data_IF_714092561088
#
_entry.id   IF_714092561088
#
_cell.length_a   1.000
_cell.length_b   1.000
_cell.length_c   1.000
_cell.angle_alpha   90.00
_cell.angle_beta   90.00
_cell.angle_gamma   90.00
#
_symmetry.space_group_name_H-M   'P 1'
#
loop_
_entity.id
_entity.type
_entity.pdbx_description
1 polymer ?
#
# COMPACT_ATOMS: atom_id res chain seq x y z
N UNK A 1 25.19 -50.95 -70.25
CA UNK A 1 24.29 -51.45 -68.84
C UNK A 1 25.02 -50.19 -67.75
N UNK A 2 23.85 -50.62 -67.09
CA UNK A 2 24.13 -49.63 -66.16
C UNK A 2 24.68 -49.68 -64.68
N UNK A 3 25.81 -48.92 -64.43
CA UNK A 3 26.50 -49.36 -62.94
C UNK A 3 25.48 -49.10 -61.79
N UNK A 4 24.99 -49.70 -60.84
CA UNK A 4 24.58 -49.73 -59.83
C UNK A 4 25.39 -49.24 -58.82
N UNK A 5 25.63 -48.32 -57.73
CA UNK A 5 26.07 -47.74 -56.38
C UNK A 5 25.10 -47.81 -55.62
N UNK A 6 25.09 -48.36 -54.75
CA UNK A 6 24.11 -47.84 -53.15
C UNK A 6 24.79 -46.46 -52.61
N UNK A 7 24.08 -45.71 -52.43
CA UNK A 7 23.82 -44.45 -51.42
C UNK A 7 23.92 -45.33 -50.11
N UNK A 8 25.26 -44.56 -49.21
CA UNK A 8 25.08 -44.84 -47.51
C UNK A 8 25.27 -43.53 -47.29
N UNK A 9 24.21 -43.18 -46.84
CA UNK A 9 23.86 -42.09 -45.54
C UNK A 9 25.17 -41.43 -44.87
N UNK A 10 24.92 -40.25 -45.04
CA UNK A 10 25.36 -38.60 -44.31
C UNK A 10 25.09 -38.81 -42.86
N UNK A 11 26.23 -39.22 -41.87
CA UNK A 11 25.88 -38.74 -40.52
C UNK A 11 26.03 -37.45 -40.54
N UNK A 12 25.24 -36.43 -39.90
CA UNK A 12 25.59 -35.03 -39.81
C UNK A 12 25.96 -34.99 -38.05
N UNK A 13 27.20 -34.63 -37.60
CA UNK A 13 27.42 -34.51 -36.36
C UNK A 13 26.38 -33.62 -35.58
N UNK A 14 25.64 -33.94 -34.72
CA UNK A 14 25.03 -33.39 -33.42
C UNK A 14 25.62 -32.17 -33.01
N UNK A 15 25.66 -31.25 -33.79
CA UNK A 15 25.98 -29.93 -32.64
C UNK A 15 25.47 -30.03 -31.39
N UNK A 16 26.60 -30.20 -30.60
CA UNK A 16 26.89 -29.73 -28.84
C UNK A 16 26.32 -28.14 -29.01
N UNK A 17 25.24 -28.03 -28.79
CA UNK A 17 24.73 -26.47 -27.75
C UNK A 17 25.38 -26.53 -26.69
N UNK A 18 26.21 -25.47 -26.84
CA UNK A 18 27.03 -24.85 -24.98
C UNK A 18 25.80 -24.44 -24.52
N UNK A 19 25.51 -25.31 -23.15
CA UNK A 19 24.45 -23.99 -22.61
C UNK A 19 25.06 -22.28 -22.24
N UNK A 20 24.67 -21.64 -23.05
CA UNK A 20 24.38 -19.98 -22.56
C UNK A 20 24.82 -19.91 -20.79
N UNK A 21 25.29 -19.49 -20.42
CA UNK A 21 25.06 -18.99 -18.95
C UNK A 21 23.89 -18.21 -19.20
N UNK A 22 22.69 -18.86 -18.49
CA UNK A 22 21.82 -18.35 -18.65
C UNK A 22 22.15 -17.51 -17.03
N UNK A 23 22.47 -16.08 -16.89
CA UNK A 23 23.00 -14.91 -16.01
C UNK A 23 21.34 -14.92 -15.16
N UNK A 24 21.40 -15.41 -14.01
CA UNK A 24 19.96 -15.20 -13.29
C UNK A 24 20.05 -13.41 -13.59
N UNK A 25 18.96 -13.28 -14.57
CA UNK A 25 18.53 -12.01 -14.58
C UNK A 25 18.01 -11.82 -12.93
N UNK A 26 18.97 -10.94 -11.99
CA UNK A 26 18.75 -10.65 -10.88
C UNK A 26 17.75 -9.73 -10.88
N UNK A 27 16.59 -9.96 -10.17
CA UNK A 27 15.68 -8.89 -10.37
C UNK A 27 16.25 -7.98 -10.16
N UNK A 28 16.52 -6.55 -10.79
CA UNK A 28 16.58 -5.45 -10.68
C UNK A 28 15.06 -5.16 -9.46
N UNK A 29 15.94 -5.20 -8.13
CA UNK A 29 14.86 -4.34 -7.18
C UNK A 29 14.85 -3.43 -7.29
N UNK A 30 14.00 -2.91 -8.50
CA UNK A 30 13.15 -1.25 -8.20
C UNK A 30 13.45 -1.22 -7.31
N UNK A 31 14.42 -0.48 -6.68
CA UNK A 31 14.31 0.15 -5.18
C UNK A 31 13.52 1.38 -6.01
N UNK A 32 12.41 1.59 -6.07
CA UNK A 32 11.73 2.49 -6.14
C UNK A 32 11.52 2.53 -4.67
N UNK A 33 12.24 4.54 -4.75
CA UNK A 33 12.24 5.30 -3.77
C UNK A 33 11.21 6.12 -4.28
N UNK A 34 10.29 5.20 -3.45
CA UNK A 34 8.34 5.67 -2.94
C UNK A 34 9.15 5.72 -1.91
N UNK A 35 9.37 7.22 -1.34
CA UNK A 35 9.14 7.98 -0.28
C UNK A 35 7.97 7.32 -0.08
N UNK A 36 8.30 6.11 0.87
CA UNK A 36 6.71 5.30 1.41
C UNK A 36 6.07 6.80 2.61
N UNK A 37 5.22 7.42 1.79
CA UNK A 37 4.68 8.61 2.40
C UNK A 37 3.75 8.34 3.13
N UNK A 38 3.54 8.27 4.67
CA UNK A 38 2.64 7.42 5.41
C UNK A 38 1.98 9.36 5.78
N UNK A 39 0.39 8.18 5.31
CA UNK A 39 -0.46 9.34 5.86
C UNK A 39 -0.68 9.93 7.01
N UNK A 40 -0.68 10.59 7.61
CA UNK A 40 -0.66 11.04 9.15
C UNK A 40 -2.28 11.55 9.24
N UNK A 41 -3.25 10.70 10.52
CA UNK A 41 -4.32 11.22 11.33
C UNK A 41 -4.15 12.17 12.13
N UNK A 42 -4.44 13.78 12.18
CA UNK A 42 -4.80 14.35 12.88
C UNK A 42 -6.77 14.40 13.40
N UNK A 43 -6.49 14.57 14.67
CA UNK A 43 -8.04 14.50 15.03
C UNK A 43 -8.14 15.71 16.05
N UNK A 44 -8.94 16.89 16.08
CA UNK A 44 -9.31 18.06 16.89
C UNK A 44 -10.68 18.29 17.03
N UNK A 45 -11.20 18.94 18.17
CA UNK A 45 -12.53 19.01 18.14
C UNK A 45 -13.03 20.42 17.63
N UNK A 46 -14.12 20.11 16.89
CA UNK A 46 -14.74 20.42 15.62
C UNK A 46 -14.83 22.00 16.23
N UNK A 47 -14.48 23.18 15.83
CA UNK A 47 -15.20 24.31 15.93
C UNK A 47 -16.64 24.77 15.33
N UNK A 48 -17.01 24.26 13.91
CA UNK A 48 -17.77 24.05 13.45
C UNK A 48 -18.06 23.01 12.45
N UNK A 49 -18.99 22.46 12.56
CA UNK A 49 -19.78 21.42 12.15
C UNK A 49 -20.84 22.01 10.61
N UNK A 50 -20.45 21.88 9.25
CA UNK A 50 -21.47 22.34 8.44
C UNK A 50 -23.06 20.99 8.82
N UNK A 51 -23.85 22.03 8.56
CA UNK A 51 -25.41 21.32 8.64
C UNK A 51 -25.51 20.31 7.98
N UNK A 52 -25.04 20.06 6.59
CA UNK A 52 -25.51 18.90 5.72
C UNK A 52 -24.00 17.86 5.86
N UNK A 53 -22.92 17.98 6.85
CA UNK A 53 -22.26 17.02 7.26
C UNK A 53 -22.78 15.69 7.66
N UNK A 54 -22.18 14.64 7.41
CA UNK A 54 -22.89 13.45 7.70
C UNK A 54 -21.36 13.41 8.68
N UNK A 55 -22.17 13.39 10.42
CA UNK A 55 -21.48 12.86 11.71
C UNK A 55 -21.23 11.53 11.72
N UNK A 56 -20.52 11.06 11.58
CA UNK A 56 -20.00 9.13 12.05
C UNK A 56 -20.21 9.08 13.83
N UNK A 57 -20.69 7.71 14.47
CA UNK A 57 -20.43 7.76 15.45
C UNK A 57 -19.35 6.87 16.13
N UNK A 58 -18.61 7.39 16.83
CA UNK A 58 -17.40 6.46 17.31
C UNK A 58 -17.43 5.22 17.51
N UNK A 59 -19.00 4.96 17.87
CA UNK A 59 -19.52 3.20 18.58
C UNK A 59 -19.48 2.98 17.21
N UNK A 60 -19.84 3.22 16.11
CA UNK A 60 -19.84 2.41 14.54
C UNK A 60 -18.35 2.35 14.07
N UNK A 61 -17.73 3.00 14.23
CA UNK A 61 -16.18 2.73 13.74
C UNK A 61 -16.00 0.65 14.11
N UNK A 62 -15.29 0.66 13.17
CA UNK A 62 -14.34 -0.54 13.20
C UNK A 62 -13.40 -0.52 14.71
N UNK A 63 -12.93 -1.61 15.10
CA UNK A 63 -12.17 -1.43 16.30
C UNK A 63 -10.87 -0.90 15.44
N UNK A 64 -9.88 -1.18 14.23
CA UNK A 64 -8.94 -0.81 13.51
C UNK A 64 -9.45 1.27 13.72
N UNK A 65 -10.14 1.70 12.63
CA UNK A 65 -10.38 3.07 13.39
C UNK A 65 -10.95 3.26 14.53
N UNK A 66 -11.04 2.69 15.25
CA UNK A 66 -10.96 3.10 17.02
C UNK A 66 -9.84 3.51 17.48
N UNK A 67 -9.27 2.49 17.69
CA UNK A 67 -7.62 2.77 17.70
C UNK A 67 -6.72 3.42 16.72
N UNK A 68 -6.92 4.04 15.50
CA UNK A 68 -6.21 5.49 15.05
C UNK A 68 -6.70 6.11 15.60
N UNK A 69 -8.26 6.77 15.67
CA UNK A 69 -8.81 7.83 15.99
C UNK A 69 -8.90 7.76 17.69
N UNK A 70 -8.40 6.82 18.50
CA UNK A 70 -7.70 6.91 20.04
C UNK A 70 -6.10 7.68 20.05
N UNK A 71 -5.32 7.33 19.11
CA UNK A 71 -4.11 7.40 18.92
C UNK A 71 -4.15 9.14 18.23
N UNK A 72 -5.33 9.27 17.75
CA UNK A 72 -4.97 10.98 17.02
C UNK A 72 -5.44 11.32 18.05
N UNK A 73 -6.54 11.53 19.21
CA UNK A 73 -7.14 12.24 19.81
C UNK A 73 -6.19 12.23 21.33
N UNK A 74 -5.67 11.19 21.52
CA UNK A 74 -4.64 11.23 22.99
C UNK A 74 -3.50 12.54 23.06
N UNK A 75 -3.37 12.44 21.37
CA UNK A 75 -2.58 13.55 21.26
C UNK A 75 -1.11 12.70 20.76
N UNK A 76 -0.35 12.63 19.97
CA UNK A 76 0.76 12.23 19.51
C UNK A 76 2.14 12.99 20.18
N UNK A 77 2.04 12.90 22.00
CA UNK A 77 2.82 13.19 22.41
C UNK A 77 4.03 12.08 22.40
N UNK A 78 3.95 11.05 21.76
CA UNK A 78 4.50 9.87 22.06
C UNK A 78 4.41 9.13 20.57
N UNK A 79 5.69 8.69 20.14
CA UNK A 79 6.60 8.20 19.10
C UNK A 79 5.30 6.98 18.18
N UNK A 80 4.93 6.30 19.75
CA UNK A 80 4.24 5.05 19.53
C UNK A 80 2.74 5.72 19.08
N UNK A 81 2.22 6.73 19.62
CA UNK A 81 0.86 7.35 19.09
C UNK A 81 0.94 7.80 17.32
N UNK A 82 2.20 8.82 17.25
CA UNK A 82 2.28 8.97 15.99
C UNK A 82 2.06 7.89 14.64
N UNK A 83 2.83 6.86 14.91
CA UNK A 83 2.86 5.33 14.13
C UNK A 83 1.46 5.12 14.25
N UNK A 84 0.63 5.06 15.08
CA UNK A 84 -0.71 4.34 15.25
C UNK A 84 -2.15 5.36 14.73
N UNK A 85 -1.55 6.61 14.03
CA UNK A 85 -2.16 7.35 13.62
C UNK A 85 -1.65 7.42 12.60
N UNK A 86 -0.16 6.75 12.08
CA UNK A 86 -0.13 6.72 10.63
C UNK A 86 -0.16 5.80 9.65
N UNK A 87 -0.48 6.03 8.54
CA UNK A 87 -0.58 4.21 7.56
C UNK A 87 -0.20 4.89 5.99
N UNK A 88 -0.24 3.61 5.41
CA UNK A 88 0.29 4.26 4.13
C UNK A 88 -0.45 4.84 3.47
N UNK A 89 -0.20 6.05 2.51
CA UNK A 89 -0.93 7.16 2.01
C UNK A 89 -2.21 6.34 0.72
N UNK A 90 -2.13 4.93 0.46
CA UNK A 90 -3.38 4.30 -0.02
C UNK A 90 -4.15 3.34 0.58
N UNK A 91 -4.41 3.52 1.96
CA UNK A 91 -4.93 2.41 2.67
C UNK A 91 -6.53 2.64 2.31
N UNK A 92 -7.24 1.90 2.93
CA UNK A 92 -8.34 1.81 3.22
C UNK A 92 -8.89 2.90 4.50
N UNK A 93 -8.06 3.03 5.43
CA UNK A 93 -7.60 4.42 6.35
C UNK A 93 -7.49 5.44 5.70
N UNK A 94 -7.15 5.96 4.74
CA UNK A 94 -7.12 7.07 4.26
C UNK A 94 -8.14 7.46 3.47
N UNK A 95 -9.00 6.50 2.61
CA UNK A 95 -10.48 6.63 2.18
C UNK A 95 -11.59 6.94 3.06
N UNK A 96 -11.14 6.28 4.06
CA UNK A 96 -12.38 5.99 5.46
C UNK A 96 -12.37 7.93 5.92
N UNK A 97 -11.65 8.02 6.57
CA UNK A 97 -10.62 9.06 7.08
C UNK A 97 -11.37 10.79 6.37
N UNK A 98 -10.94 10.84 5.19
CA UNK A 98 -11.02 11.45 3.68
C UNK A 98 -12.76 11.53 4.10
N UNK A 99 -13.27 10.29 3.57
CA UNK A 99 -14.92 10.31 3.57
C UNK A 99 -15.63 11.11 4.63
N UNK A 100 -15.44 10.65 5.44
CA UNK A 100 -15.64 10.97 6.86
C UNK A 100 -15.00 11.65 7.94
N UNK A 101 -15.35 12.78 7.71
CA UNK A 101 -14.44 14.00 8.37
C UNK A 101 -15.34 13.96 9.68
N UNK A 102 -15.84 13.75 10.24
CA UNK A 102 -16.53 14.37 11.14
C UNK A 102 -16.89 12.80 12.50
N UNK A 103 -16.76 12.85 13.15
CA UNK A 103 -17.11 11.92 14.43
C UNK A 103 -17.53 12.74 15.79
N UNK A 104 -18.64 11.88 16.43
CA UNK A 104 -18.88 12.12 17.48
C UNK A 104 -18.70 11.10 18.28
N UNK A 105 -17.75 12.06 19.47
CA UNK A 105 -17.46 11.00 20.74
C UNK A 105 -17.44 11.51 22.00
N UNK A 106 -17.94 10.68 23.12
CA UNK A 106 -18.13 11.21 24.29
C UNK A 106 -19.42 12.67 24.58
N UNK A 107 -18.94 13.79 24.01
CA UNK A 107 -20.59 14.19 23.98
C UNK A 107 -19.40 15.34 22.67
N UNK A 108 -18.48 14.99 22.04
CA UNK A 108 -18.14 16.82 21.37
C UNK A 108 -18.31 15.44 19.79
N UNK A 109 -17.83 16.80 18.79
CA UNK A 109 -18.20 16.65 17.48
C UNK A 109 -16.22 16.97 17.03
N UNK A 110 -15.49 15.78 16.53
CA UNK A 110 -13.93 15.77 16.06
C UNK A 110 -13.73 16.02 14.50
N UNK A 111 -12.85 16.47 14.48
CA UNK A 111 -12.54 17.07 12.80
C UNK A 111 -11.35 16.21 12.36
N UNK A 112 -11.43 14.87 11.83
CA UNK A 112 -9.87 14.03 11.43
C UNK A 112 -9.63 14.77 9.82
N UNK A 113 -8.45 15.22 9.77
CA UNK A 113 -7.52 15.94 8.57
C UNK A 113 -6.47 14.72 8.48
N UNK A 114 -6.34 14.40 7.90
CA UNK A 114 -5.21 13.43 6.85
C UNK A 114 -4.57 14.16 6.29
N UNK A 115 -3.09 14.07 6.46
CA UNK A 115 -1.80 14.78 6.18
C UNK A 115 -0.97 13.89 5.62
N UNK A 116 -0.59 14.08 4.07
CA UNK A 116 0.58 13.14 3.51
C UNK A 116 1.53 13.98 3.28
N UNK A 117 2.72 13.54 3.39
CA UNK A 117 3.99 13.92 3.23
C UNK A 117 4.14 13.80 1.35
#
# INVERSE_FOLDING_TARGET
MTTETPTATAETPTATTEPTPTDPATPTETDEWYFDCNASLSVDPADEVPSDATVFDYANLSTERRAEFDAAVGGSNSAESADAASFSERTDAYEFWVERPYVRYENETYSSVVAIC
#
